data_IF_499053363425
#
_entry.id   IF_499053363425
#
_cell.length_a   1.000
_cell.length_b   1.000
_cell.length_c   1.000
_cell.angle_alpha   90.00
_cell.angle_beta   90.00
_cell.angle_gamma   90.00
#
_symmetry.space_group_name_H-M   'P 1'
#
loop_
_entity.id
_entity.type
_entity.pdbx_description
1 polymer ?
#
# COMPACT_ATOMS: atom_id res chain seq x y z
N UNK A 1 23.31 -6.09 11.83
CA UNK A 1 23.14 -5.95 13.53
C UNK A 1 22.24 -5.16 14.17
N UNK A 2 21.48 -4.21 13.64
CA UNK A 2 20.38 -3.26 13.87
C UNK A 2 18.89 -3.91 13.71
N UNK A 3 18.78 -4.76 12.77
CA UNK A 3 17.36 -5.68 11.84
C UNK A 3 16.85 -6.43 12.99
N UNK A 4 17.91 -7.56 13.55
CA UNK A 4 17.74 -8.47 14.46
C UNK A 4 16.87 -8.20 15.54
N UNK A 5 17.47 -7.14 16.02
CA UNK A 5 17.00 -6.60 17.21
C UNK A 5 15.47 -6.04 17.75
N UNK A 6 14.63 -5.92 16.06
CA UNK A 6 13.35 -5.06 16.32
C UNK A 6 12.17 -5.97 15.76
N UNK A 7 12.57 -7.29 16.29
CA UNK A 7 11.00 -8.71 16.07
C UNK A 7 11.17 -8.10 14.79
N UNK A 8 9.75 -8.92 14.53
CA UNK A 8 8.80 -9.05 12.92
C UNK A 8 8.08 -7.66 13.36
N UNK A 9 8.11 -6.12 12.93
CA UNK A 9 7.04 -5.28 12.83
C UNK A 9 6.31 -5.97 11.80
N UNK A 10 4.80 -5.98 11.83
CA UNK A 10 4.00 -6.09 10.81
C UNK A 10 3.26 -4.42 10.43
N UNK A 11 3.75 -3.90 9.74
CA UNK A 11 3.34 -2.99 9.31
C UNK A 11 2.07 -3.08 8.00
N UNK A 12 0.76 -3.26 8.15
CA UNK A 12 -0.21 -2.85 7.80
C UNK A 12 -0.78 -2.19 6.46
N UNK A 13 -0.88 -2.46 5.39
CA UNK A 13 -0.85 -1.56 4.16
C UNK A 13 -2.25 -1.26 3.98
N UNK A 14 -2.63 -0.25 3.32
CA UNK A 14 -3.60 0.52 3.23
C UNK A 14 -3.77 1.35 1.95
N UNK A 15 -4.83 1.06 1.37
CA UNK A 15 -4.83 1.81 0.23
C UNK A 15 -5.13 3.39 -0.16
N UNK A 16 -3.77 3.85 -0.35
CA UNK A 16 -4.17 5.41 0.01
C UNK A 16 -5.22 6.38 -0.38
N UNK A 17 -6.10 5.84 -1.44
CA UNK A 17 -7.40 6.41 -1.92
C UNK A 17 -8.57 6.49 -1.15
N UNK A 18 -8.68 4.93 -0.48
CA UNK A 18 -9.75 4.48 0.12
C UNK A 18 -9.41 4.30 1.57
N UNK A 19 -8.18 3.92 2.00
CA UNK A 19 -8.27 3.38 3.10
C UNK A 19 -8.26 1.61 3.42
N UNK A 20 -8.85 0.80 2.53
CA UNK A 20 -8.61 -0.58 2.39
C UNK A 20 -7.95 -1.04 2.30
N UNK A 21 -7.80 -1.75 3.82
CA UNK A 21 -6.56 -2.52 4.37
C UNK A 21 -5.87 -3.82 3.83
N UNK A 22 -5.21 -4.48 3.48
CA UNK A 22 -4.88 -5.53 2.65
C UNK A 22 -5.33 -6.51 3.27
N UNK A 23 -5.88 -7.07 4.35
CA UNK A 23 -6.96 -7.80 4.56
C UNK A 23 -8.50 -8.19 4.35
N UNK A 24 -8.75 -7.07 3.41
CA UNK A 24 -10.01 -7.11 2.63
C UNK A 24 -9.93 -6.47 1.00
N UNK A 25 -9.08 -5.95 0.44
CA UNK A 25 -8.69 -5.94 -0.80
C UNK A 25 -7.29 -6.18 -1.17
N UNK A 26 -7.21 -6.34 -2.28
CA UNK A 26 -5.98 -6.79 -3.24
C UNK A 26 -5.23 -5.38 -2.95
N UNK A 27 -4.02 -5.49 -3.06
CA UNK A 27 -3.31 -4.11 -3.41
C UNK A 27 -2.10 -4.59 -4.13
N UNK A 28 -1.97 -2.85 -4.17
CA UNK A 28 -0.64 -3.30 -5.44
C UNK A 28 0.02 -2.11 -4.92
N UNK A 29 1.52 -2.41 -4.85
CA UNK A 29 2.42 -1.03 -4.80
C UNK A 29 2.71 -0.33 -6.07
N UNK A 30 2.78 1.13 -5.73
CA UNK A 30 2.69 2.08 -6.59
C UNK A 30 3.83 3.38 -6.26
N UNK A 31 4.41 3.95 -7.35
CA UNK A 31 4.92 4.97 -7.09
C UNK A 31 4.20 6.11 -7.85
N UNK A 32 4.24 7.45 -7.24
CA UNK A 32 3.95 8.33 -7.75
C UNK A 32 4.78 9.77 -6.92
N UNK A 33 4.86 10.66 -7.47
CA UNK A 33 5.05 11.66 -6.98
C UNK A 33 6.52 11.84 -5.63
N UNK A 34 7.48 10.48 -6.02
CA UNK A 34 8.57 10.63 -5.69
C UNK A 34 8.15 9.36 -4.18
N UNK A 35 6.71 9.41 -3.86
CA UNK A 35 5.87 8.65 -2.94
C UNK A 35 5.98 7.07 -3.03
N UNK A 36 6.40 6.44 -2.47
CA UNK A 36 5.92 4.49 -2.20
C UNK A 36 4.76 4.81 -1.62
N UNK A 37 3.60 4.41 -2.14
CA UNK A 37 2.43 4.00 -1.98
C UNK A 37 2.00 2.88 -1.93
N UNK A 38 0.58 2.53 -1.61
CA UNK A 38 -0.37 1.30 -1.88
C UNK A 38 -1.85 1.70 -2.65
N UNK A 39 -2.16 1.10 -3.57
CA UNK A 39 -3.60 1.49 -4.06
C UNK A 39 -4.52 -0.14 -4.26
N UNK A 40 -5.52 -0.16 -4.10
CA UNK A 40 -6.33 -1.32 -4.30
C UNK A 40 -6.82 -1.58 -5.43
N UNK A 41 -6.68 -2.51 -6.14
CA UNK A 41 -7.87 -2.39 -7.31
C UNK A 41 -9.21 -2.05 -7.81
N UNK A 42 -10.36 -2.05 -6.67
CA UNK A 42 -10.98 -1.30 -6.90
C UNK A 42 -10.61 0.62 -7.73
N UNK A 43 -9.71 0.62 -6.67
CA UNK A 43 -9.39 2.53 -7.23
C UNK A 43 -8.12 2.98 -8.10
N UNK A 44 -7.27 1.74 -8.53
CA UNK A 44 -6.58 1.80 -9.34
C UNK A 44 -6.99 2.34 -10.68
N UNK A 45 -8.12 2.02 -11.03
CA UNK A 45 -8.69 2.00 -12.98
C UNK A 45 -9.17 3.87 -12.53
N UNK A 46 -9.35 4.71 -12.09
CA UNK A 46 -9.34 5.94 -11.50
C UNK A 46 -7.84 6.24 -11.92
N UNK A 47 -7.06 6.04 -11.42
CA UNK A 47 -5.42 6.53 -12.10
C UNK A 47 -5.06 6.37 -13.24
N UNK A 48 -5.54 5.45 -13.71
CA UNK A 48 -5.11 4.82 -15.07
C UNK A 48 -6.12 5.30 -15.93
N UNK A 49 -7.25 5.84 -16.04
CA UNK A 49 -8.47 6.16 -16.98
C UNK A 49 -8.60 7.75 -16.93
N UNK A 50 -8.59 8.42 -15.94
CA UNK A 50 -8.74 9.91 -15.69
C UNK A 50 -10.17 9.89 -16.29
#
# INVERSE_FOLDING_TARGET
AKEKERGLLYIEQNCFRCNAGEQKAVLLPIRTEGKSLWVCTRCLPVLIHG
#
